data_IF_256139309228
#
_entry.id   IF_256139309228
#
_cell.length_a   1.000
_cell.length_b   1.000
_cell.length_c   1.000
_cell.angle_alpha   90.00
_cell.angle_beta   90.00
_cell.angle_gamma   90.00
#
_symmetry.space_group_name_H-M   'P 1'
#
loop_
_entity.id
_entity.type
_entity.pdbx_description
1 polymer ?
#
# COMPACT_ATOMS: atom_id res chain seq x y z
N UNK A 1 29.82 78.60 7.70
CA UNK A 1 29.47 78.25 8.67
C UNK A 1 28.46 79.57 9.04
N UNK A 2 26.74 79.48 9.60
CA UNK A 2 26.92 78.69 10.30
C UNK A 2 25.41 77.60 10.23
N UNK A 3 25.05 76.78 11.35
CA UNK A 3 24.24 75.68 10.95
C UNK A 3 22.57 75.80 11.13
N UNK A 4 21.65 75.18 10.39
CA UNK A 4 20.83 74.78 11.43
C UNK A 4 19.81 74.02 10.95
N UNK A 5 20.28 72.29 11.01
CA UNK A 5 18.84 71.22 10.87
C UNK A 5 17.87 71.25 11.07
N UNK A 6 16.95 71.33 10.57
CA UNK A 6 15.19 71.15 10.66
C UNK A 6 14.98 69.50 11.02
N UNK A 7 14.44 68.92 11.52
CA UNK A 7 14.13 67.63 11.29
C UNK A 7 13.06 67.50 10.88
N UNK A 8 13.15 66.24 9.52
CA UNK A 8 11.79 65.40 8.91
C UNK A 8 11.92 64.29 9.99
N UNK A 9 10.69 63.78 10.45
CA UNK A 9 10.20 62.42 11.00
C UNK A 9 9.19 62.06 9.57
N UNK A 10 9.65 60.55 9.58
CA UNK A 10 8.71 60.17 7.90
C UNK A 10 7.78 58.57 9.15
N UNK A 11 7.19 58.55 9.57
CA UNK A 11 6.57 56.97 9.93
C UNK A 11 7.15 56.10 9.55
N UNK A 12 7.68 55.09 9.97
CA UNK A 12 8.06 53.79 9.46
C UNK A 12 6.60 53.08 9.12
N UNK A 13 6.05 52.85 8.50
CA UNK A 13 4.99 51.04 7.75
C UNK A 13 5.53 50.77 8.10
N UNK A 14 5.57 49.47 9.47
CA UNK A 14 5.72 48.00 9.60
C UNK A 14 4.58 47.66 9.08
N UNK A 15 5.01 47.02 7.80
CA UNK A 15 4.46 45.53 6.90
C UNK A 15 4.66 44.43 7.87
N UNK A 16 3.71 43.98 8.89
CA UNK A 16 3.96 42.73 9.45
C UNK A 16 3.42 41.75 7.96
N UNK A 17 4.29 40.49 7.49
CA UNK A 17 4.36 39.66 6.47
C UNK A 17 3.40 38.27 7.62
N UNK A 18 2.42 38.50 7.92
CA UNK A 18 1.34 37.02 8.51
C UNK A 18 1.68 35.73 7.38
N UNK A 19 3.07 35.29 7.85
CA UNK A 19 3.19 34.10 7.18
C UNK A 19 2.43 33.20 7.90
N UNK A 20 1.09 32.70 7.57
CA UNK A 20 -0.04 31.97 7.63
C UNK A 20 0.92 30.52 7.25
N UNK A 21 1.47 30.15 8.41
CA UNK A 21 2.01 28.79 8.74
C UNK A 21 0.86 27.76 8.59
N UNK A 22 0.69 27.22 7.43
CA UNK A 22 -0.21 25.88 7.39
C UNK A 22 0.76 25.40 7.90
N UNK A 23 0.00 24.26 8.73
CA UNK A 23 0.99 22.95 9.87
C UNK A 23 1.40 22.07 8.58
N UNK A 24 2.55 21.84 7.95
CA UNK A 24 3.50 21.08 7.47
C UNK A 24 2.89 19.90 8.10
N UNK A 25 1.97 19.00 7.84
CA UNK A 25 1.77 17.66 8.70
C UNK A 25 3.11 17.02 7.93
N UNK A 26 4.03 16.44 8.77
CA UNK A 26 4.90 15.50 8.40
C UNK A 26 4.06 13.91 8.23
N UNK A 27 4.18 14.34 7.08
CA UNK A 27 3.38 12.55 6.31
C UNK A 27 4.10 11.64 7.07
N UNK A 28 3.48 10.76 7.68
CA UNK A 28 4.16 9.40 8.28
C UNK A 28 4.37 8.56 7.59
N UNK A 29 5.14 7.48 7.89
CA UNK A 29 5.94 6.29 7.09
C UNK A 29 4.47 5.65 7.47
N UNK A 30 3.86 4.40 5.89
CA UNK A 30 3.76 3.31 6.54
C UNK A 30 3.99 2.50 8.14
N UNK A 31 3.15 2.00 8.99
CA UNK A 31 4.30 0.87 9.94
C UNK A 31 3.93 -0.43 9.40
N UNK A 32 4.81 -0.91 9.73
CA UNK A 32 5.19 -3.05 8.91
C UNK A 32 4.04 -3.36 8.87
N UNK A 33 3.23 -3.34 9.23
CA UNK A 33 2.05 -4.00 9.22
C UNK A 33 1.27 -3.60 8.12
N UNK A 34 0.83 -2.38 7.90
CA UNK A 34 0.29 -1.38 6.78
C UNK A 34 1.42 -2.14 5.43
N UNK A 35 2.38 -2.05 5.87
CA UNK A 35 3.53 -2.38 4.20
C UNK A 35 3.57 -3.68 4.35
N UNK A 36 3.37 -4.81 5.35
CA UNK A 36 2.77 -5.76 5.11
C UNK A 36 1.59 -6.48 4.48
N UNK A 37 -0.02 -5.83 5.01
CA UNK A 37 -1.00 -5.55 4.56
C UNK A 37 -0.73 -5.40 2.81
N UNK A 38 -0.80 -4.58 2.40
CA UNK A 38 -0.40 -4.24 0.79
C UNK A 38 0.27 -5.29 0.25
N UNK A 39 1.46 -5.75 0.79
CA UNK A 39 1.94 -7.10 0.29
C UNK A 39 1.19 -7.93 -0.25
N UNK A 40 0.31 -8.05 1.19
CA UNK A 40 -0.77 -9.22 0.91
C UNK A 40 -1.45 -9.12 -0.31
N UNK A 41 -2.00 -7.97 -0.51
CA UNK A 41 -2.68 -7.26 -1.59
C UNK A 41 -2.23 -7.22 -2.83
N UNK A 42 -1.12 -7.14 -2.72
CA UNK A 42 -0.28 -7.00 -4.16
C UNK A 42 0.46 -8.37 -4.79
N UNK A 43 0.37 -9.69 -4.03
CA UNK A 43 0.64 -10.77 -3.56
C UNK A 43 -0.59 -11.50 -4.51
N UNK A 44 -1.84 -11.28 -4.20
CA UNK A 44 -3.27 -11.20 -4.30
C UNK A 44 -3.17 -10.83 -5.93
N UNK A 45 -3.19 -9.67 -5.54
CA UNK A 45 -3.49 -9.25 -7.29
C UNK A 45 -2.49 -9.83 -8.60
N UNK A 46 -1.16 -9.78 -8.20
CA UNK A 46 0.00 -10.21 -9.13
C UNK A 46 -0.40 -11.58 -9.72
N UNK A 47 -0.77 -12.56 -8.18
CA UNK A 47 -1.03 -14.13 -8.35
C UNK A 47 -2.05 -14.45 -7.60
N UNK A 48 -3.46 -14.41 -7.92
CA UNK A 48 -4.50 -14.74 -7.20
C UNK A 48 -4.58 -16.19 -6.88
N UNK A 49 -4.27 -17.38 -7.99
CA UNK A 49 -4.57 -18.83 -7.27
C UNK A 49 -3.45 -19.07 -6.52
N UNK A 50 -1.96 -17.92 -6.69
CA UNK A 50 -1.06 -18.38 -5.63
C UNK A 50 -1.61 -18.03 -4.20
N UNK A 51 -2.30 -17.19 -4.16
CA UNK A 51 -3.13 -16.50 -2.87
C UNK A 51 -3.60 -17.07 -2.28
N UNK A 52 -4.43 -17.90 -3.08
CA UNK A 52 -5.78 -18.57 -2.72
C UNK A 52 -5.11 -19.87 -1.85
N UNK A 53 -4.24 -20.42 -2.43
CA UNK A 53 -3.16 -21.54 -1.55
C UNK A 53 -2.30 -21.02 -0.39
N UNK A 54 -2.23 -19.72 -0.39
CA UNK A 54 -1.56 -19.43 0.73
C UNK A 54 -2.66 -18.90 1.98
N UNK A 55 -4.45 -18.40 1.44
CA UNK A 55 -5.20 -18.15 2.38
C UNK A 55 -5.66 -19.41 2.91
N UNK A 56 -5.65 -20.75 2.24
CA UNK A 56 -6.72 -21.74 2.48
C UNK A 56 -6.11 -22.85 1.81
N UNK A 57 -6.60 -24.19 2.56
CA UNK A 57 -5.51 -25.15 2.35
C UNK A 57 -7.12 -26.46 2.06
N UNK A 58 -7.26 -26.66 0.83
CA UNK A 58 -7.78 -27.41 -0.48
C UNK A 58 -7.29 -28.91 -0.40
N UNK A 59 -7.52 -30.13 -0.61
CA UNK A 59 -7.17 -30.99 -0.80
C UNK A 59 -7.23 -31.30 -2.01
N UNK A 60 -8.54 -30.57 -2.80
CA UNK A 60 -8.64 -30.51 -4.30
C UNK A 60 -9.46 -29.02 -4.41
N UNK A 61 -9.52 -28.90 -5.70
CA UNK A 61 -10.23 -27.55 -6.06
C UNK A 61 -11.60 -28.04 -5.79
N UNK A 62 -12.21 -26.93 -4.26
CA UNK A 62 -13.56 -26.98 -3.69
C UNK A 62 -13.73 -28.13 -2.76
N UNK A 63 -12.79 -28.74 -2.32
CA UNK A 63 -12.90 -29.65 -1.41
C UNK A 63 -12.06 -29.29 -0.16
N UNK A 64 -12.26 -29.08 0.98
CA UNK A 64 -11.50 -28.59 2.31
C UNK A 64 -10.67 -29.67 2.58
N UNK A 65 -9.42 -29.19 3.60
CA UNK A 65 -8.21 -30.17 4.19
C UNK A 65 -9.15 -30.31 5.49
N UNK A 66 -8.47 -31.05 6.11
CA UNK A 66 -8.40 -30.94 8.10
C UNK A 66 -7.30 -29.81 7.86
N UNK A 67 -8.13 -28.95 8.75
CA UNK A 67 -8.30 -27.64 8.84
C UNK A 67 -8.21 -27.08 7.40
N UNK A 68 -8.57 -25.70 7.36
CA UNK A 68 -9.06 -24.84 6.46
C UNK A 68 -8.12 -24.08 6.16
N UNK A 69 -7.08 -23.41 6.62
CA UNK A 69 -5.75 -22.40 6.38
C UNK A 69 -5.01 -22.87 7.47
N UNK A 70 -3.78 -22.60 7.57
CA UNK A 70 -2.58 -22.45 8.15
C UNK A 70 -2.55 -21.47 9.31
N UNK A 71 -3.01 -20.70 9.27
CA UNK A 71 -3.77 -19.31 9.79
C UNK A 71 -4.78 -19.81 10.88
N UNK A 72 -4.98 -19.57 12.56
CA UNK A 72 -5.76 -20.33 13.13
C UNK A 72 -6.92 -19.38 13.38
N UNK A 73 -6.74 -18.05 13.14
CA UNK A 73 -8.35 -17.19 13.06
C UNK A 73 -8.38 -16.98 11.82
N UNK A 74 -8.43 -17.65 10.47
CA UNK A 74 -8.37 -17.25 9.49
C UNK A 74 -9.33 -19.07 9.04
N UNK A 75 -8.88 -20.29 9.29
CA UNK A 75 -9.51 -21.22 10.04
C UNK A 75 -10.49 -21.50 10.59
N UNK A 76 -10.47 -20.47 11.87
CA UNK A 76 -12.02 -20.40 12.32
C UNK A 76 -13.16 -19.46 11.85
N UNK A 77 -12.88 -18.52 10.91
CA UNK A 77 -13.99 -17.63 10.26
C UNK A 77 -14.18 -18.76 8.84
N UNK A 78 -13.65 -19.54 8.60
CA UNK A 78 -13.93 -20.29 7.52
C UNK A 78 -14.65 -20.96 8.25
N UNK A 79 -14.77 -21.53 9.09
CA UNK A 79 -15.39 -22.38 9.83
C UNK A 79 -16.73 -22.05 10.20
N UNK A 80 -17.01 -20.54 10.87
CA UNK A 80 -17.85 -20.12 11.53
C UNK A 80 -19.03 -19.26 10.38
N UNK A 81 -18.20 -19.06 9.41
CA UNK A 81 -18.88 -18.25 8.39
C UNK A 81 -19.45 -19.47 7.43
N UNK A 82 -19.19 -20.37 7.79
CA UNK A 82 -19.32 -22.21 7.09
C UNK A 82 -19.49 -21.66 5.63
N UNK A 83 -17.58 -21.32 5.03
CA UNK A 83 -17.40 -20.61 3.95
C UNK A 83 -17.44 -21.72 2.75
N UNK A 84 -18.04 -22.10 1.95
CA UNK A 84 -17.80 -23.46 0.86
C UNK A 84 -16.82 -23.43 -0.17
N UNK A 85 -15.79 -24.11 0.11
CA UNK A 85 -14.90 -24.16 -0.66
C UNK A 85 -15.27 -24.61 -2.45
N UNK A 86 -16.66 -25.09 -2.62
CA UNK A 86 -16.58 -25.11 -4.47
C UNK A 86 -17.05 -23.82 -4.43
N UNK A 87 -17.67 -23.12 -3.81
CA UNK A 87 -18.37 -21.85 -4.52
C UNK A 87 -17.11 -20.87 -4.14
N UNK A 88 -16.19 -20.62 -3.00
CA UNK A 88 -14.40 -20.20 -3.40
C UNK A 88 -13.88 -20.29 -4.58
N UNK A 89 -13.22 -21.27 -4.70
CA UNK A 89 -12.69 -21.98 -5.66
C UNK A 89 -13.31 -21.97 -7.13
N UNK A 90 -14.76 -21.83 -7.03
CA UNK A 90 -15.37 -21.17 -8.17
C UNK A 90 -15.07 -19.83 -9.05
N UNK A 91 -15.27 -18.87 -7.63
CA UNK A 91 -15.28 -17.36 -7.94
C UNK A 91 -13.88 -16.93 -8.47
N UNK A 92 -12.81 -17.73 -7.55
CA UNK A 92 -11.63 -17.18 -7.31
C UNK A 92 -11.09 -17.74 -9.05
N UNK A 93 -11.51 -18.94 -9.21
CA UNK A 93 -11.07 -19.26 -10.96
C UNK A 93 -11.30 -17.94 -11.92
N UNK A 94 -12.19 -17.25 -11.48
CA UNK A 94 -12.38 -16.38 -12.59
C UNK A 94 -11.58 -15.04 -12.61
N UNK A 95 -10.93 -14.68 -11.26
CA UNK A 95 -9.78 -13.90 -11.21
C UNK A 95 -8.84 -13.81 -12.37
N UNK A 96 -8.54 -12.88 -12.61
CA UNK A 96 -7.16 -12.45 -13.62
C UNK A 96 -6.46 -11.19 -12.44
N UNK A 97 -4.97 -11.71 -13.22
CA UNK A 97 -3.91 -10.93 -12.35
C UNK A 97 -3.80 -9.57 -12.68
N UNK A 98 -3.67 -8.69 -11.37
CA UNK A 98 -3.95 -7.21 -11.91
C UNK A 98 -2.88 -6.52 -11.30
N UNK A 99 -2.39 -5.27 -12.05
CA UNK A 99 -1.38 -4.66 -11.33
C UNK A 99 -1.14 -4.47 -9.98
N UNK A 100 -0.03 -4.49 -9.51
CA UNK A 100 0.04 -3.76 -8.18
C UNK A 100 -0.57 -2.53 -7.34
N UNK A 101 -0.76 -2.20 -6.81
CA UNK A 101 -0.77 -0.98 -5.74
C UNK A 101 0.17 -0.60 -5.04
N UNK A 102 0.42 1.01 -5.63
CA UNK A 102 1.30 1.56 -4.55
C UNK A 102 0.72 2.66 -3.63
N UNK A 103 1.49 2.52 -2.65
CA UNK A 103 0.69 3.37 -1.30
C UNK A 103 0.66 4.72 -1.44
N UNK A 104 -0.13 5.02 -1.19
CA UNK A 104 -1.06 6.78 -1.11
C UNK A 104 -0.85 7.36 0.45
N UNK A 105 -0.38 8.20 1.04
CA UNK A 105 -0.76 8.54 2.59
C UNK A 105 -1.52 9.38 2.74
N UNK A 106 -1.93 10.06 1.41
CA UNK A 106 -3.42 10.77 1.30
C UNK A 106 -4.77 9.88 1.19
N UNK A 107 -4.59 8.38 0.91
CA UNK A 107 -5.34 7.53 0.47
C UNK A 107 -5.51 6.89 2.37
N UNK A 108 -4.34 6.55 2.66
CA UNK A 108 -3.81 6.11 4.09
C UNK A 108 -4.31 7.12 5.02
N UNK A 109 -4.42 8.33 5.37
CA UNK A 109 -4.76 9.74 6.15
C UNK A 109 -6.42 9.68 5.81
N UNK A 110 -7.36 9.09 4.67
CA UNK A 110 -8.45 8.59 4.89
C UNK A 110 -9.24 7.66 4.94
N UNK A 111 -8.24 6.27 5.54
CA UNK A 111 -8.45 5.24 6.15
C UNK A 111 -8.27 4.98 7.31
N UNK A 112 -7.40 5.92 8.06
CA UNK A 112 -6.96 6.25 9.42
C UNK A 112 -8.32 6.61 10.12
N UNK A 113 -8.81 7.80 9.32
CA UNK A 113 -9.74 8.78 10.22
C UNK A 113 -11.18 7.67 9.85
N UNK A 114 -11.15 6.94 8.56
CA UNK A 114 -12.64 5.94 8.93
C UNK A 114 -12.80 4.83 9.68
N UNK A 115 -11.12 4.15 9.88
CA UNK A 115 -11.28 3.32 10.92
C UNK A 115 -11.67 3.55 12.34
N UNK A 116 -11.13 5.01 12.67
CA UNK A 116 -11.33 5.74 13.70
C UNK A 116 -12.57 6.17 13.94
N UNK A 117 -13.46 6.19 12.61
CA UNK A 117 -15.03 6.57 13.02
C UNK A 117 -15.85 5.19 13.53
N UNK A 118 -15.61 4.24 12.42
CA UNK A 118 -16.16 2.95 12.55
C UNK A 118 -16.14 2.59 14.63
N UNK A 119 -14.82 2.64 14.92
CA UNK A 119 -14.47 2.34 16.03
C UNK A 119 -15.45 3.74 17.37
N UNK A 120 -15.45 4.76 16.84
CA UNK A 120 -15.74 5.76 17.57
C UNK A 120 -17.69 5.40 17.59
N UNK A 121 -18.11 5.17 16.38
CA UNK A 121 -19.69 4.88 16.36
C UNK A 121 -19.86 3.79 16.60
N UNK A 122 -19.01 2.57 16.91
CA UNK A 122 -18.84 1.31 17.32
C UNK A 122 -20.38 0.97 16.02
N UNK A 123 -20.15 0.97 14.93
CA UNK A 123 -20.29 0.19 13.33
C UNK A 123 -19.45 -0.13 12.37
N UNK A 124 -19.80 -1.30 11.90
CA UNK A 124 -18.95 -1.39 10.53
C UNK A 124 -20.14 -1.23 9.03
N UNK A 125 -19.66 0.17 9.18
CA UNK A 125 -20.69 0.50 7.60
C UNK A 125 -19.36 1.50 6.82
N UNK A 126 -20.88 1.18 5.49
CA UNK A 126 -19.94 2.23 4.39
C UNK A 126 -21.10 3.57 4.97
N UNK A 127 -20.12 4.94 4.49
CA UNK A 127 -21.01 6.10 4.54
C UNK A 127 -21.47 6.73 6.17
N UNK A 128 -20.97 6.52 6.89
CA UNK A 128 -20.83 6.50 8.69
C UNK A 128 -20.72 8.08 8.93
N UNK A 129 -19.96 8.64 8.12
CA UNK A 129 -19.80 10.42 8.32
C UNK A 129 -21.25 11.03 6.73
N UNK A 130 -21.86 10.90 5.92
CA UNK A 130 -22.56 11.04 4.93
C UNK A 130 -21.72 11.24 3.82
N UNK A 131 -20.43 10.92 3.81
CA UNK A 131 -19.41 11.39 2.55
C UNK A 131 -19.31 10.24 1.49
N UNK A 132 -19.19 10.26 0.21
CA UNK A 132 -18.90 9.48 -0.74
C UNK A 132 -17.29 9.45 -0.46
N UNK A 133 -16.82 8.15 -1.33
CA UNK A 133 -15.42 7.90 -0.61
C UNK A 133 -14.97 8.81 -1.84
N UNK A 134 -15.21 9.24 -2.77
CA UNK A 134 -14.37 10.34 -3.44
C UNK A 134 -14.03 11.51 -2.80
N UNK A 135 -15.66 11.87 -1.99
CA UNK A 135 -15.26 13.02 -0.95
C UNK A 135 -14.16 12.87 0.06
N UNK A 136 -13.91 11.92 0.35
CA UNK A 136 -13.56 11.39 1.76
C UNK A 136 -11.98 11.57 1.38
N UNK A 137 -11.45 11.13 0.09
CA UNK A 137 -9.95 10.94 0.11
C UNK A 137 -9.53 12.28 -0.61
N UNK A 138 -10.56 13.17 -1.56
CA UNK A 138 -10.41 14.41 -1.36
C UNK A 138 -10.06 15.54 -0.22
N UNK A 139 -10.91 15.33 0.60
CA UNK A 139 -10.84 15.77 1.75
C UNK A 139 -9.49 15.43 2.57
N UNK A 140 -9.11 14.61 2.57
CA UNK A 140 -7.47 13.74 2.91
C UNK A 140 -6.17 14.09 1.91
N UNK A 141 -6.68 14.82 0.99
CA UNK A 141 -5.57 15.65 0.09
C UNK A 141 -5.07 15.08 -0.45
N UNK A 142 -6.12 13.62 -1.44
CA UNK A 142 -5.93 12.88 -2.71
C UNK A 142 -5.98 13.44 -3.84
N UNK A 143 -5.46 13.52 -5.25
CA UNK A 143 -5.36 14.31 -6.12
C UNK A 143 -6.83 14.78 -6.50
N UNK A 144 -7.61 15.79 -6.60
CA UNK A 144 -8.90 15.99 -7.18
C UNK A 144 -9.29 15.79 -8.68
N UNK A 145 -8.28 15.64 -9.26
CA UNK A 145 -8.23 14.50 -10.23
C UNK A 145 -7.94 13.01 -10.48
N UNK A 146 -8.88 12.48 -10.27
CA UNK A 146 -8.45 11.16 -9.71
C UNK A 146 -10.14 10.49 -10.77
N UNK A 147 -9.91 9.08 -11.15
CA UNK A 147 -10.59 8.44 -11.98
C UNK A 147 -11.78 7.83 -11.03
N UNK A 148 -11.59 6.63 -10.91
CA UNK A 148 -12.15 5.69 -9.76
C UNK A 148 -11.91 5.64 -8.44
N UNK A 149 -12.62 5.33 -7.76
CA UNK A 149 -12.44 4.97 -5.85
C UNK A 149 -13.09 3.63 -5.48
N UNK A 150 -12.70 3.32 -4.55
CA UNK A 150 -13.49 2.69 -3.71
C UNK A 150 -13.20 2.55 -2.25
N UNK A 151 -13.37 1.70 -1.13
CA UNK A 151 -13.44 1.94 0.06
C UNK A 151 -13.73 0.09 0.57
N UNK A 152 -13.02 -0.61 1.31
CA UNK A 152 -12.88 -1.88 1.69
C UNK A 152 -12.74 -1.37 3.40
N UNK A 153 -13.31 -2.55 4.14
CA UNK A 153 -13.20 -2.01 5.41
C UNK A 153 -13.86 -3.54 6.64
N UNK A 154 -13.15 -4.08 7.62
CA UNK A 154 -13.12 -5.05 8.03
C UNK A 154 -12.94 -4.61 9.93
N UNK A 155 -14.02 -4.68 10.39
CA UNK A 155 -13.73 -4.37 12.18
C UNK A 155 -13.45 -5.24 13.03
N UNK A 156 -13.26 -6.73 13.19
CA UNK A 156 -13.46 -7.35 13.65
C UNK A 156 -12.23 -8.80 13.68
N UNK A 157 -10.74 -7.97 13.06
CA UNK A 157 -9.84 -8.85 12.32
C UNK A 157 -8.77 -8.85 13.64
N UNK A 158 -7.81 -10.39 14.38
CA UNK A 158 -7.39 -10.74 14.82
C UNK A 158 -5.60 -10.18 14.43
N UNK A 159 -5.57 -9.94 13.61
CA UNK A 159 -4.63 -9.53 12.40
C UNK A 159 -4.17 -8.86 11.14
N UNK A 160 -3.26 -8.70 10.63
CA UNK A 160 -3.28 -8.17 9.57
C UNK A 160 -3.62 -9.74 8.13
N UNK A 161 -3.15 -10.78 8.51
CA UNK A 161 -3.57 -11.54 7.82
C UNK A 161 -4.65 -12.14 7.78
N UNK A 162 -5.60 -12.21 8.71
CA UNK A 162 -6.80 -12.21 8.87
C UNK A 162 -7.75 -11.20 8.40
N UNK A 163 -7.22 -10.12 8.49
CA UNK A 163 -8.12 -8.66 7.69
C UNK A 163 -8.15 -8.78 6.43
N UNK A 164 -7.20 -9.15 5.48
CA UNK A 164 -6.51 -9.79 4.73
C UNK A 164 -7.65 -10.61 3.80
N UNK A 165 -7.40 -12.18 4.65
CA UNK A 165 -8.05 -12.86 4.26
C UNK A 165 -9.28 -12.41 4.27
N UNK A 166 -9.70 -12.06 5.41
CA UNK A 166 -11.17 -11.91 5.52
C UNK A 166 -12.44 -11.02 4.11
N UNK A 167 -11.32 -9.79 3.72
CA UNK A 167 -11.22 -9.11 2.40
C UNK A 167 -11.64 -9.76 1.54
N UNK A 168 -10.35 -10.32 1.43
CA UNK A 168 -10.04 -11.41 -0.19
C UNK A 168 -10.87 -12.18 -0.49
N UNK A 169 -11.56 -13.11 0.60
CA UNK A 169 -12.27 -14.23 0.42
C UNK A 169 -13.84 -14.05 0.78
N UNK A 170 -13.81 -12.91 1.07
CA UNK A 170 -15.43 -11.89 1.23
C UNK A 170 -16.02 -12.38 2.16
N UNK A 171 -16.09 -12.98 3.33
CA UNK A 171 -16.33 -13.78 4.15
C UNK A 171 -17.63 -12.92 4.85
N UNK A 172 -18.63 -13.20 5.39
CA UNK A 172 -19.88 -12.36 5.63
C UNK A 172 -21.32 -13.06 5.73
N UNK A 173 -22.14 -12.40 6.03
CA UNK A 173 -23.37 -12.47 6.09
C UNK A 173 -23.75 -12.75 4.02
N UNK A 174 -23.86 -13.98 3.74
CA UNK A 174 -24.20 -14.13 2.93
C UNK A 174 -25.41 -14.09 1.53
N UNK A 175 -26.33 -13.59 2.15
CA UNK A 175 -27.27 -13.02 1.48
C UNK A 175 -28.48 -14.28 1.52
N UNK A 176 -28.55 -15.07 2.70
CA UNK A 176 -28.92 -16.52 2.60
C UNK A 176 -28.60 -17.84 1.23
N UNK A 177 -27.20 -17.26 1.08
CA UNK A 177 -26.86 -18.28 -0.56
C UNK A 177 -26.43 -19.58 -0.17
N UNK A 178 -26.01 -19.36 1.58
CA UNK A 178 -25.51 -20.74 1.66
C UNK A 178 -24.12 -20.50 1.50
N UNK A 179 -24.03 -19.95 1.17
CA UNK A 179 -21.90 -20.24 0.71
C UNK A 179 -21.06 -19.38 1.72
N UNK A 180 -21.38 -18.58 2.44
CA UNK A 180 -20.46 -18.00 3.76
C UNK A 180 -19.69 -17.08 2.97
N UNK A 181 -20.12 -16.68 2.00
CA UNK A 181 -19.38 -15.30 1.14
C UNK A 181 -20.80 -14.46 1.09
N UNK A 182 -19.77 -13.27 0.64
CA UNK A 182 -20.85 -11.89 0.82
C UNK A 182 -21.57 -11.67 -0.31
N UNK A 183 -22.62 -11.37 -0.74
CA UNK A 183 -23.32 -11.67 -2.18
C UNK A 183 -22.32 -10.10 -3.04
N UNK A 184 -21.74 -11.08 -4.06
CA UNK A 184 -20.76 -10.44 -5.31
C UNK A 184 -19.35 -10.39 -4.61
N UNK A 185 -18.69 -10.51 -3.57
CA UNK A 185 -17.33 -10.69 -3.18
C UNK A 185 -16.95 -9.03 -3.38
N UNK A 186 -17.57 -7.94 -2.72
CA UNK A 186 -17.51 -6.58 -3.61
C UNK A 186 -16.19 -6.00 -2.91
N UNK A 187 -15.55 -6.66 -1.66
CA UNK A 187 -14.36 -6.30 -1.30
C UNK A 187 -13.63 -7.05 -2.10
N UNK A 188 -13.02 -8.52 -2.12
CA UNK A 188 -12.19 -9.18 -3.36
C UNK A 188 -12.58 -7.82 -4.74
N UNK A 189 -13.53 -8.08 -5.07
CA UNK A 189 -13.84 -7.10 -6.70
C UNK A 189 -12.99 -6.16 -6.43
N UNK A 190 -13.20 -4.94 -5.53
CA UNK A 190 -12.33 -3.76 -5.76
C UNK A 190 -10.78 -4.13 -5.13
N UNK A 191 -10.52 -5.17 -4.62
CA UNK A 191 -9.21 -5.47 -4.04
C UNK A 191 -8.10 -5.97 -5.44
N UNK A 192 -9.36 -6.80 -6.69
CA UNK A 192 -9.19 -7.21 -7.69
C UNK A 192 -9.09 -6.54 -8.68
N UNK A 193 -9.45 -5.34 -8.68
CA UNK A 193 -10.14 -4.03 -9.86
C UNK A 193 -8.62 -3.27 -10.47
N UNK A 194 -8.48 -3.77 -11.79
CA UNK A 194 -6.91 -3.06 -12.12
C UNK A 194 -7.39 -1.74 -12.47
N UNK A 195 -8.34 -0.43 -12.52
CA UNK A 195 -8.20 0.22 -12.17
C UNK A 195 -7.88 1.12 -11.10
N UNK A 196 -7.98 0.73 -9.93
CA UNK A 196 -7.06 0.86 -8.57
C UNK A 196 -5.38 0.79 -9.03
N UNK A 197 -5.27 1.74 -8.74
CA UNK A 197 -3.32 2.18 -8.77
C UNK A 197 -3.10 1.78 -7.55
N UNK A 198 -3.36 3.03 -6.85
CA UNK A 198 -3.04 3.30 -5.12
C UNK A 198 -4.01 2.94 -3.93
N UNK A 199 -3.05 2.64 -2.88
CA UNK A 199 -4.26 2.31 -1.87
C UNK A 199 -3.63 3.10 -0.65
N UNK A 200 -4.12 3.44 0.14
CA UNK A 200 -3.92 3.72 1.41
C UNK A 200 -4.87 2.67 2.48
N UNK A 201 -3.63 2.44 4.01
CA UNK A 201 -4.38 1.56 4.94
C UNK A 201 -4.15 2.11 5.70
N UNK A 202 -5.35 2.00 6.71
CA UNK A 202 -5.98 2.54 7.88
C UNK A 202 -5.76 1.70 9.00
N UNK A 203 -5.43 1.59 10.64
CA UNK A 203 -5.52 0.75 11.38
C UNK A 203 -5.72 1.21 12.88
N UNK A 204 -6.68 0.64 13.20
CA UNK A 204 -6.79 1.68 14.32
C UNK A 204 -6.72 -0.18 15.23
N UNK A 205 -6.17 -0.20 15.98
CA UNK A 205 -5.68 -1.63 17.23
C UNK A 205 -5.19 -0.99 18.49
N UNK A 206 -5.38 0.61 19.37
CA UNK A 206 -4.74 0.59 20.27
C UNK A 206 -6.18 1.45 21.12
N UNK A 207 -7.15 1.67 20.57
CA UNK A 207 -8.11 2.96 21.36
C UNK A 207 -9.58 1.91 20.50
N UNK A 208 -9.70 0.94 20.73
CA UNK A 208 -11.38 -0.08 20.83
C UNK A 208 -11.44 -0.03 22.20
N UNK A 209 -12.76 0.77 22.21
CA UNK A 209 -13.19 0.35 23.20
C UNK A 209 -13.93 -0.74 23.91
N UNK A 210 -13.60 -1.57 24.93
CA UNK A 210 -13.78 -3.00 25.60
C UNK A 210 -15.18 -3.17 25.76
N UNK A 211 -16.41 -1.98 25.51
CA UNK A 211 -17.83 -1.60 25.46
C UNK A 211 -18.70 -1.93 23.91
N UNK A 212 -17.31 -1.28 23.19
CA UNK A 212 -17.76 -1.89 21.53
C UNK A 212 -18.48 -3.29 21.72
N UNK A 213 -20.01 -3.18 20.88
CA UNK A 213 -20.27 -4.90 20.59
C UNK A 213 -20.00 -4.93 19.36
N UNK A 214 -20.16 -4.16 18.14
CA UNK A 214 -20.06 -4.27 17.11
C UNK A 214 -18.53 -4.09 16.11
N UNK A 215 -17.78 -3.41 16.52
CA UNK A 215 -16.37 -2.87 16.44
C UNK A 215 -15.47 -3.38 17.51
N UNK A 216 -15.37 -5.11 17.35
CA UNK A 216 -14.21 -5.04 18.80
C UNK A 216 -12.98 -5.43 18.76
N UNK A 217 -12.55 -5.26 17.22
CA UNK A 217 -11.07 -5.41 17.08
C UNK A 217 -10.47 -6.25 16.94
N UNK A 218 -9.31 -7.10 17.36
CA UNK A 218 -8.07 -6.13 17.85
C UNK A 218 -7.68 -5.72 16.84
N UNK A 219 -8.23 -5.70 15.59
CA UNK A 219 -8.00 -4.88 14.35
C UNK A 219 -8.99 -4.46 13.53
N UNK A 220 -8.93 -3.28 13.50
CA UNK A 220 -9.81 -2.35 12.78
C UNK A 220 -9.12 -1.86 11.37
N UNK A 221 -9.44 -2.09 10.55
CA UNK A 221 -9.08 -1.68 9.47
C UNK A 221 -9.76 -0.96 7.83
N UNK A 222 -9.66 -0.03 7.42
CA UNK A 222 -10.32 0.26 6.50
C UNK A 222 -8.94 0.31 5.12
N UNK A 223 -9.46 0.14 3.70
CA UNK A 223 -8.33 0.25 2.97
C UNK A 223 -9.45 1.20 1.55
N UNK A 224 -8.52 2.30 1.66
CA UNK A 224 -9.20 3.45 0.09
C UNK A 224 -8.08 3.20 -0.69
N UNK A 225 -9.15 2.94 -1.95
CA UNK A 225 -8.33 2.51 -3.23
C UNK A 225 -8.63 3.87 -4.08
N UNK A 226 -7.48 4.01 -5.44
CA UNK A 226 -7.84 5.20 -5.83
C UNK A 226 -6.88 5.09 -7.30
N UNK A 227 -7.07 5.99 -8.39
CA UNK A 227 -6.10 6.44 -9.56
C UNK A 227 -5.83 7.64 -9.74
N UNK A 228 -5.13 8.44 -9.41
CA UNK A 228 -4.72 9.59 -9.85
C UNK A 228 -4.68 9.74 -11.25
N UNK A 229 -4.74 10.84 -11.58
CA UNK A 229 -4.22 11.26 -13.27
C UNK A 229 -4.31 12.94 -13.32
N UNK A 230 -3.13 12.94 -14.14
CA UNK A 230 -2.80 14.21 -14.74
C UNK A 230 -2.81 14.64 -16.25
N UNK A 231 -2.68 16.03 -16.51
CA UNK A 231 -2.94 16.27 -18.14
C UNK A 231 -1.45 16.47 -18.22
N UNK A 232 -1.65 15.66 -19.59
CA UNK A 232 -0.09 15.53 -20.40
C UNK A 232 -0.60 16.38 -21.88
N UNK A 233 -0.24 17.97 -22.26
CA UNK A 233 -1.05 18.36 -22.90
C UNK A 233 -2.75 18.36 -23.00
N UNK A 234 -3.07 17.82 -23.79
CA UNK A 234 -4.73 17.82 -23.86
C UNK A 234 -5.01 16.65 -23.54
N UNK A 235 -4.37 15.32 -23.55
CA UNK A 235 -4.19 14.02 -22.90
C UNK A 235 -4.31 13.61 -21.54
N UNK A 236 -5.72 13.29 -20.84
CA UNK A 236 -5.40 12.63 -19.41
C UNK A 236 -4.38 11.12 -19.34
N UNK A 237 -3.69 11.43 -18.40
CA UNK A 237 -2.61 10.05 -18.02
C UNK A 237 -2.80 10.06 -16.65
N UNK A 238 -2.65 8.03 -16.58
CA UNK A 238 -2.64 8.04 -15.04
C UNK A 238 -0.62 7.17 -15.29
N UNK A 239 -0.23 7.73 -14.63
CA UNK A 239 1.40 7.02 -14.37
C UNK A 239 1.98 6.37 -13.95
N UNK A 240 2.57 5.10 -14.12
CA UNK A 240 2.62 4.01 -13.83
C UNK A 240 3.27 4.25 -12.33
N UNK A 241 3.39 3.53 -11.34
CA UNK A 241 4.37 3.89 -9.57
C UNK A 241 4.72 2.49 -10.14
N UNK A 242 6.40 2.27 -9.76
CA UNK A 242 7.60 1.09 -9.58
C UNK A 242 7.06 0.91 -7.97
N UNK A 243 6.45 0.40 -7.12
CA UNK A 243 6.38 -0.11 -5.70
C UNK A 243 6.72 -1.33 -5.30
N UNK A 244 7.27 -1.64 -4.18
CA UNK A 244 7.51 -2.84 -3.68
C UNK A 244 8.29 -2.44 -2.01
N UNK A 245 9.00 -3.52 -1.76
CA UNK A 245 9.81 -3.28 -0.42
C UNK A 245 11.08 -3.92 -0.41
N UNK A 246 12.31 -3.65 -0.04
CA UNK A 246 13.68 -4.32 0.74
C UNK A 246 13.13 -4.68 1.79
N UNK A 247 13.67 -6.06 1.92
CA UNK A 247 13.71 -6.54 3.63
C UNK A 247 14.64 -7.88 3.54
N UNK A 248 14.86 -8.41 4.82
CA UNK A 248 16.00 -9.30 5.07
C UNK A 248 15.82 -10.66 5.17
N UNK A 249 14.37 -10.75 5.58
CA UNK A 249 13.67 -12.27 5.74
C UNK A 249 14.62 -12.94 6.62
N UNK A 250 14.54 -12.17 7.72
CA UNK A 250 15.23 -12.58 8.96
C UNK A 250 14.41 -13.10 10.40
N UNK A 251 13.28 -12.69 10.07
CA UNK A 251 11.89 -12.97 11.11
C UNK A 251 11.54 -13.91 10.72
N UNK A 252 10.66 -14.50 9.44
CA UNK A 252 10.47 -15.90 8.67
C UNK A 252 11.14 -15.59 7.50
N UNK A 253 12.03 -16.58 6.96
CA UNK A 253 12.40 -17.08 5.97
C UNK A 253 11.33 -17.97 5.07
N UNK A 254 10.68 -16.98 4.65
CA UNK A 254 9.68 -16.87 3.42
C UNK A 254 9.59 -16.43 1.75
N UNK A 255 11.46 -15.91 1.95
CA UNK A 255 11.07 -15.19 0.89
C UNK A 255 9.83 -13.49 0.58
N UNK A 256 9.31 -13.09 1.80
CA UNK A 256 8.40 -12.46 1.52
C UNK A 256 8.07 -11.37 2.78
N UNK A 257 7.66 -10.28 2.44
CA UNK A 257 7.92 -9.57 3.63
C UNK A 257 7.26 -9.70 5.03
N UNK A 258 7.80 -9.61 6.02
CA UNK A 258 7.35 -9.94 7.31
C UNK A 258 7.63 -8.85 7.81
N UNK A 259 6.29 -8.10 8.48
CA UNK A 259 6.56 -6.60 9.57
C UNK A 259 7.54 -7.00 10.63
N UNK A 260 8.67 -6.18 10.40
CA UNK A 260 9.86 -6.42 11.00
C UNK A 260 11.31 -6.09 10.45
N UNK A 261 11.01 -6.85 9.22
CA UNK A 261 12.26 -7.54 8.15
C UNK A 261 12.67 -6.14 7.44
N UNK A 262 12.09 -5.36 7.34
CA UNK A 262 12.03 -3.51 6.36
C UNK A 262 13.23 -2.92 6.55
N UNK A 263 13.89 -2.56 5.35
CA UNK A 263 15.49 -2.24 5.38
C UNK A 263 15.31 -0.79 4.89
N UNK A 264 15.32 -0.01 5.82
CA UNK A 264 14.90 1.76 5.79
C UNK A 264 16.43 1.95 4.98
N UNK A 265 15.88 3.06 4.24
CA UNK A 265 16.90 4.04 4.01
C UNK A 265 17.77 3.32 2.21
N UNK A 266 17.46 2.46 2.22
CA UNK A 266 18.41 1.55 -0.11
C UNK A 266 17.91 2.82 -0.58
N UNK A 267 18.62 2.81 -1.34
CA UNK A 267 18.52 3.17 -2.60
C UNK A 267 17.95 2.70 -3.87
N UNK A 268 17.14 2.98 -4.50
CA UNK A 268 16.58 2.19 -5.53
C UNK A 268 16.59 3.48 -6.41
N UNK A 269 17.40 2.88 -7.91
CA UNK A 269 17.44 3.47 -8.84
C UNK A 269 16.56 2.62 -10.63
N UNK A 270 16.08 3.29 -11.18
CA UNK A 270 15.43 3.29 -12.04
C UNK A 270 16.23 3.27 -13.46
N UNK A 271 16.76 2.62 -14.67
CA UNK A 271 17.35 2.66 -15.57
C UNK A 271 16.61 2.30 -16.99
N UNK A 272 16.66 3.26 -17.90
CA UNK A 272 16.65 2.22 -19.64
C UNK A 272 17.52 1.73 -19.69
N UNK A 273 16.79 0.07 -19.82
CA UNK A 273 18.33 -0.80 -19.71
C UNK A 273 18.97 -0.37 -21.51
N UNK A 274 18.38 -0.37 -22.40
CA UNK A 274 18.98 0.10 -23.61
C UNK A 274 20.00 0.76 -23.58
N UNK A 275 19.85 1.97 -23.54
CA UNK A 275 21.04 2.98 -23.14
C UNK A 275 21.13 2.97 -21.77
N UNK A 276 20.83 2.84 -20.43
CA UNK A 276 21.66 2.75 -19.55
C UNK A 276 21.56 4.50 -18.96
N UNK A 277 20.76 5.04 -19.46
CA UNK A 277 20.61 6.47 -18.79
C UNK A 277 19.78 6.37 -17.73
N UNK A 278 19.81 6.77 -15.76
CA UNK A 278 19.24 6.60 -15.11
C UNK A 278 17.89 7.73 -15.27
N UNK A 279 16.57 6.77 -14.92
CA UNK A 279 15.32 8.20 -15.78
C UNK A 279 14.46 8.01 -13.98
N UNK A 280 14.63 7.34 -13.20
CA UNK A 280 13.87 7.35 -11.81
C UNK A 280 14.42 7.05 -10.96
N UNK A 281 14.62 7.53 -9.34
CA UNK A 281 14.94 6.73 -8.51
C UNK A 281 14.18 7.32 -7.28
N UNK A 282 14.40 6.47 -6.18
CA UNK A 282 13.96 6.65 -4.53
C UNK A 282 14.38 6.33 -3.64
N UNK A 283 13.93 6.10 -2.34
CA UNK A 283 14.23 5.20 -1.16
C UNK A 283 13.11 4.52 -0.68
N UNK A 284 13.94 3.22 0.42
CA UNK A 284 13.14 2.93 0.87
C UNK A 284 12.39 3.84 2.52
N UNK A 285 11.22 3.72 2.63
CA UNK A 285 10.45 4.22 4.17
C UNK A 285 11.19 3.83 4.87
N UNK A 286 10.36 3.68 6.50
CA UNK A 286 11.08 3.34 7.74
C UNK A 286 10.90 2.06 7.53
N UNK A 287 10.19 1.07 7.03
CA UNK A 287 9.38 0.01 6.83
C UNK A 287 9.65 -0.68 6.32
N UNK A 288 10.67 -0.47 4.80
CA UNK A 288 11.55 -0.86 3.93
C UNK A 288 10.69 -0.81 2.63
N UNK A 289 9.38 -0.29 2.38
CA UNK A 289 8.92 -0.08 1.47
C UNK A 289 8.75 0.92 0.54
N UNK A 290 8.92 1.12 -1.03
CA UNK A 290 8.79 2.16 -1.95
C UNK A 290 7.78 2.71 -2.77
N UNK A 291 8.03 3.96 -3.28
CA UNK A 291 7.19 4.00 -4.24
C UNK A 291 7.74 5.13 -5.46
N UNK A 292 8.02 4.94 -6.74
CA UNK A 292 8.52 5.55 -7.50
C UNK A 292 8.15 6.00 -8.60
N UNK A 293 7.47 7.22 -8.84
CA UNK A 293 6.62 7.72 -10.15
C UNK A 293 7.36 7.55 -11.21
N UNK A 294 6.97 6.97 -11.79
CA UNK A 294 7.21 6.76 -13.62
C UNK A 294 6.91 7.72 -14.15
N UNK A 295 6.82 8.43 -14.24
CA UNK A 295 6.18 10.12 -15.03
C UNK A 295 6.89 10.16 -16.69
N UNK A 296 6.28 10.36 -17.34
CA UNK A 296 7.23 10.36 -18.70
C UNK A 296 7.70 8.93 -19.32
N UNK A 297 7.71 7.75 -18.61
CA UNK A 297 8.06 6.26 -18.83
C UNK A 297 7.00 5.89 -19.99
N UNK A 298 7.31 5.28 -21.03
CA UNK A 298 6.39 4.79 -21.88
C UNK A 298 6.48 2.96 -22.24
N UNK A 299 5.41 2.66 -22.80
CA UNK A 299 5.42 1.24 -22.86
C UNK A 299 6.38 1.36 -24.73
N UNK A 300 6.97 -0.11 -24.32
CA UNK A 300 7.89 -0.91 -25.72
C UNK A 300 9.45 -0.39 -25.37
N UNK A 301 9.91 -0.01 -24.23
CA UNK A 301 10.92 0.19 -23.62
C UNK A 301 11.06 -0.75 -22.38
N UNK A 302 12.30 -1.43 -22.63
CA UNK A 302 13.12 -2.14 -20.90
C UNK A 302 13.66 -1.44 -20.55
N UNK A 303 13.10 -1.60 -19.44
CA UNK A 303 13.35 -1.10 -18.09
C UNK A 303 14.52 -1.97 -17.46
N UNK A 304 15.32 -1.10 -16.19
CA UNK A 304 15.66 -2.28 -15.05
C UNK A 304 15.47 -1.40 -13.77
N UNK A 305 15.75 -2.06 -13.10
CA UNK A 305 15.61 -1.66 -11.27
C UNK A 305 17.04 -2.10 -10.73
N UNK A 306 17.51 -1.13 -10.04
CA UNK A 306 18.68 -1.46 -9.30
C UNK A 306 18.63 -1.34 -7.94
N UNK A 307 18.85 -1.76 -6.38
CA UNK A 307 18.57 -1.49 -5.27
C UNK A 307 20.48 -1.93 -4.97
N UNK A 308 21.48 -1.44 -5.71
CA UNK A 308 23.07 -1.81 -4.94
C UNK A 308 23.23 -2.29 -3.68
N UNK A 309 22.57 -1.38 -2.81
CA UNK A 309 22.69 -2.13 -1.16
C UNK A 309 22.45 -3.09 -0.73
N UNK A 310 21.57 -4.20 -1.32
CA UNK A 310 20.94 -5.30 -1.26
C UNK A 310 21.69 -6.69 -1.33
N UNK A 311 23.01 -5.78 -2.40
CA UNK A 311 23.53 -7.15 -3.05
C UNK A 311 23.07 -7.96 -3.72
N UNK A 312 21.67 -7.70 -4.23
CA UNK A 312 21.04 -8.45 -5.69
C UNK A 312 21.20 -8.29 -6.61
N UNK A 313 20.91 -8.47 -8.02
CA UNK A 313 21.59 -7.90 -9.50
C UNK A 313 20.02 -7.35 -9.48
N UNK A 314 20.01 -6.75 -10.86
CA UNK A 314 18.87 -6.08 -11.16
C UNK A 314 17.78 -6.96 -11.92
N UNK A 315 16.77 -6.17 -11.87
CA UNK A 315 15.36 -6.49 -12.50
C UNK A 315 14.82 -5.78 -13.32
N UNK A 316 14.57 -6.49 -14.35
CA UNK A 316 14.13 -5.72 -15.77
C UNK A 316 12.34 -5.90 -15.50
N UNK A 317 11.65 -4.61 -16.19
CA UNK A 317 10.38 -4.41 -16.53
C UNK A 317 10.25 -4.25 -17.64
N UNK A 318 8.73 -4.10 -18.16
CA UNK A 318 8.71 -3.21 -19.24
C UNK A 318 6.42 -2.73 -18.95
N UNK A 319 6.43 -1.26 -19.51
CA UNK A 319 5.15 -0.89 -18.96
C UNK A 319 4.38 -1.35 -20.00
N UNK A 320 3.30 -1.65 -19.65
CA UNK A 320 1.73 -2.32 -20.32
C UNK A 320 0.65 -0.66 -20.27
N UNK A 321 0.18 -0.76 -21.20
CA UNK A 321 -0.49 0.77 -21.58
C UNK A 321 -1.97 0.37 -22.12
N UNK A 322 -2.90 0.89 -21.09
CA UNK A 322 -4.24 0.61 -22.02
C UNK A 322 -5.07 2.28 -21.98
N UNK A 323 -6.43 1.77 -22.58
CA UNK A 323 -6.89 3.45 -22.70
C UNK A 323 -7.87 3.22 -21.95
N UNK A 324 -8.70 3.55 -20.98
CA UNK A 324 -10.33 4.29 -20.34
C UNK A 324 -10.91 4.98 -20.89
N UNK A 325 -12.35 4.93 -20.46
CA UNK A 325 -13.02 5.94 -20.93
C UNK A 325 -14.41 6.17 -19.83
N UNK A 326 -13.89 7.76 -19.54
CA UNK A 326 -14.17 7.87 -18.46
C UNK A 326 -15.88 8.78 -19.02
N UNK A 327 -15.88 9.11 -20.14
CA UNK A 327 -17.29 9.68 -20.96
C UNK A 327 -18.01 8.90 -20.86
N UNK A 328 -19.24 9.14 -21.83
CA UNK A 328 -20.16 8.36 -22.44
C UNK A 328 -19.56 8.19 -23.96
N UNK A 329 -20.44 7.07 -24.21
CA UNK A 329 -20.01 6.92 -26.18
C UNK A 329 -20.55 7.71 -26.94
N UNK A 330 -21.13 8.68 -26.60
CA UNK A 330 -21.13 9.50 -27.53
C UNK A 330 -20.21 10.99 -27.50
N UNK A 331 -19.49 11.30 -25.76
CA UNK A 331 -18.47 11.86 -25.75
C UNK A 331 -18.02 11.41 -24.62
N UNK A 332 -16.58 10.50 -25.66
CA UNK A 332 -15.75 9.62 -24.49
C UNK A 332 -14.40 10.59 -24.00
N UNK A 333 -14.06 10.25 -22.72
CA UNK A 333 -13.41 10.99 -22.41
C UNK A 333 -12.09 10.23 -22.28
N UNK A 334 -10.93 9.95 -22.76
CA UNK A 334 -9.99 8.83 -23.11
C UNK A 334 -8.84 8.98 -22.29
N UNK A 335 -8.44 8.45 -21.20
CA UNK A 335 -7.43 8.35 -20.59
C UNK A 335 -6.76 6.61 -20.39
N UNK A 336 -4.89 7.67 -20.61
CA UNK A 336 -4.46 6.44 -21.08
C UNK A 336 -3.60 5.81 -19.70
N UNK A 337 -3.83 4.47 -19.48
CA UNK A 337 -3.20 4.31 -18.00
C UNK A 337 -2.20 3.13 -18.09
N UNK A 338 -1.19 3.51 -17.55
CA UNK A 338 0.13 2.87 -17.22
C UNK A 338 0.58 1.94 -16.18
N UNK A 339 0.30 0.59 -16.48
CA UNK A 339 -0.06 -0.39 -15.35
C UNK A 339 1.66 -0.16 -14.38
N UNK A 340 0.68 0.16 -13.09
CA UNK A 340 2.03 0.12 -12.16
C UNK A 340 3.14 -1.18 -12.07
N UNK A 341 4.38 -1.24 -11.67
CA UNK A 341 4.72 -1.84 -11.58
C UNK A 341 5.30 -2.83 -10.25
N UNK A 342 5.89 -4.26 -9.60
CA UNK A 342 6.32 -4.43 -8.41
C UNK A 342 7.92 -5.26 -8.75
N UNK A 343 8.39 -4.85 -7.74
CA UNK A 343 10.07 -5.36 -7.58
C UNK A 343 10.45 -5.34 -6.01
N UNK A 344 10.56 -6.81 -5.79
CA UNK A 344 11.53 -6.30 -4.35
C UNK A 344 12.76 -7.07 -4.64
N UNK A 345 13.35 -7.25 -3.32
CA UNK A 345 14.77 -7.29 -3.15
C UNK A 345 15.43 -7.87 -1.20
N UNK A 346 15.60 -9.04 -1.55
CA UNK A 346 16.05 -9.55 -0.24
C UNK A 346 17.67 -8.63 0.22
N UNK A 347 17.27 -8.37 1.05
CA UNK A 347 18.47 -7.53 1.37
C UNK A 347 19.49 -8.52 1.71
N UNK A 348 20.74 -8.75 1.62
CA UNK A 348 21.62 -10.15 2.06
C UNK A 348 22.40 -9.11 3.87
N UNK A 349 22.22 -9.62 4.72
CA UNK A 349 23.03 -8.95 5.83
C UNK A 349 24.67 -9.13 5.10
N UNK A 350 25.22 -8.14 5.53
CA UNK A 350 26.60 -7.78 5.20
C UNK A 350 27.71 -8.95 5.55
N UNK A 351 27.94 -9.75 5.34
CA UNK A 351 29.43 -10.47 6.07
C UNK A 351 30.41 -9.73 6.91
N UNK A 352 30.25 -8.33 6.56
CA UNK A 352 31.48 -7.48 6.92
C UNK A 352 31.23 -7.15 8.58
N UNK A 353 29.85 -7.13 9.69
CA UNK A 353 29.75 -6.56 10.65
C UNK A 353 30.69 -7.18 11.94
N UNK A 354 29.93 -8.55 11.70
CA UNK A 354 30.62 -9.36 12.40
C UNK A 354 31.71 -9.63 12.25
N UNK A 355 32.56 -9.74 11.48
CA UNK A 355 33.90 -9.72 10.47
C UNK A 355 34.84 -8.57 11.55
N UNK A 356 34.65 -7.49 10.98
CA UNK A 356 35.15 -6.42 11.48
C UNK A 356 35.16 -5.95 13.02
N UNK A 357 34.30 -6.93 13.91
CA UNK A 357 34.09 -6.45 15.59
C UNK A 357 35.38 -7.54 15.88
N UNK A 358 35.12 -8.80 14.89
CA UNK A 358 36.32 -9.87 15.48
C UNK A 358 37.49 -9.44 15.27
N UNK A 359 37.88 -8.48 13.92
CA UNK A 359 39.39 -7.99 13.49
C UNK A 359 39.82 -6.69 14.72
N UNK A 360 38.60 -6.13 15.35
CA UNK A 360 38.83 -4.84 16.11
C UNK A 360 39.43 -5.60 17.14
N UNK A 361 38.51 -6.56 17.61
CA UNK A 361 39.32 -7.30 19.05
C UNK A 361 40.71 -7.76 18.84
N UNK A 362 40.94 -8.80 18.06
CA UNK A 362 42.06 -8.88 17.48
C UNK A 362 43.49 -7.85 18.00
N UNK A 363 43.31 -6.74 17.45
CA UNK A 363 44.18 -5.77 16.83
C UNK A 363 44.10 -5.28 18.39
N UNK A 364 43.14 -4.97 19.18
CA UNK A 364 43.68 -4.42 20.78
C UNK A 364 44.28 -5.41 21.82
N UNK A 365 44.05 -6.44 21.40
CA UNK A 365 44.96 -7.45 22.05
C UNK A 365 46.35 -7.58 22.07
N UNK A 366 46.84 -7.20 20.89
CA UNK A 366 48.39 -7.12 21.12
C UNK A 366 49.18 -5.90 20.91
N UNK A 367 48.94 -5.06 21.98
CA UNK A 367 49.80 -4.39 22.63
C UNK A 367 50.09 -4.48 24.17
N UNK A 368 50.46 -4.80 24.79
CA UNK A 368 51.24 -5.14 26.20
C UNK A 368 52.42 -5.92 26.15
N UNK A 369 53.46 -4.99 25.61
CA UNK A 369 54.95 -5.35 26.34
C UNK A 369 55.74 -4.15 26.22
N UNK A 370 56.96 -3.98 27.04
CA UNK A 370 56.92 -4.71 28.58
C UNK A 370 56.89 -4.69 29.61
#
# INVERSE_FOLDING_TARGET
>A
MPFALSSFRRPLLWMGVLALGLPLVLKADPTAEQQYMLELVNRMRMNPGGELENLVNMSSPGVWDTLKSDHPTVAAALDFYGVSASALASQWGTLTAAPPLAWNDSLAAASNTYSNLMVTQDQQAHGLDGMSVGQRIVNAGYSSNWGDAAQTLFATAADGMHAHSALAIDWGPDGGSGTGIQPGATHRAALMDPLYKEIGIGFQTISIPITNGEVTGPVVITEHLGNARRLEGVNLVSDAILTGSIFDDSVLSDNFYTPGEGVSGVLVFVYDNTNGNLVASGQTNSVGGFNIALTGLTDGTEYRVEAPGTGQGPQTFSLNTRMENYGTQANPDWATFYDNVYTSFVAVPEPGSAGLLLLSLMLFSRRRRP
#
